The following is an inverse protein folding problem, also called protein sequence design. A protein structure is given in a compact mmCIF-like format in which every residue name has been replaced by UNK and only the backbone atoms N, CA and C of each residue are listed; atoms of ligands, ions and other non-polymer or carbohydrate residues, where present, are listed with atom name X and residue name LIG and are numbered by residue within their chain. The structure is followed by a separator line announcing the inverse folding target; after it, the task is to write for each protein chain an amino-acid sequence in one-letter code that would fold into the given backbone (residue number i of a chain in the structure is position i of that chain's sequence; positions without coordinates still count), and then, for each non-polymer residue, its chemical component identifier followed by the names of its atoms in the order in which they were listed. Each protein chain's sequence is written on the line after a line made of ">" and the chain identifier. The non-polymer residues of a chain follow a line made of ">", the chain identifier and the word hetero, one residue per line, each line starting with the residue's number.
data_IF_450627222918
#
_entry.id   IF_450627222918
#
_cell.length_a   1.000
_cell.length_b   1.000
_cell.length_c   1.000
_cell.angle_alpha   90.00
_cell.angle_beta   90.00
_cell.angle_gamma   90.00
#
_symmetry.space_group_name_H-M   'P 1'
#
loop_
_entity.id
_entity.type
_entity.pdbx_description
1 polymer ?
#
# COMPACT_ATOMS: atom_id res chain seq x y z
N UNK A 1 6.72 16.50 32.81
CA UNK A 1 6.59 16.15 31.34
C UNK A 1 7.44 14.77 31.07
N UNK A 2 6.26 13.80 30.57
CA UNK A 2 6.58 12.09 30.55
C UNK A 2 6.21 11.94 29.30
N UNK A 3 7.21 11.71 28.55
CA UNK A 3 7.62 10.83 27.25
C UNK A 3 6.37 10.30 26.65
N UNK A 4 6.06 9.96 25.75
CA UNK A 4 4.97 9.57 24.63
C UNK A 4 5.08 8.38 24.63
N UNK A 5 4.89 6.89 25.23
CA UNK A 5 4.55 6.14 25.03
C UNK A 5 4.19 5.59 23.41
N UNK A 6 5.72 5.14 23.15
CA UNK A 6 5.39 4.58 21.24
C UNK A 6 4.53 3.16 21.53
N UNK A 7 3.18 3.00 21.36
CA UNK A 7 2.37 2.50 20.80
C UNK A 7 2.81 1.73 19.93
N UNK A 8 3.47 0.28 19.95
CA UNK A 8 4.20 -0.66 18.97
C UNK A 8 2.89 -1.27 18.72
N UNK A 9 2.46 -1.51 17.38
CA UNK A 9 1.33 -2.68 16.95
C UNK A 9 0.29 -2.22 16.55
N UNK A 10 -0.59 -0.90 16.00
CA UNK A 10 -1.52 -1.26 15.15
C UNK A 10 -1.45 -2.09 14.41
N UNK A 11 -2.08 -3.46 14.60
CA UNK A 11 -2.14 -4.23 13.77
C UNK A 11 -3.79 -4.33 12.60
N UNK A 12 -3.78 -3.42 12.07
CA UNK A 12 -4.96 -3.72 11.22
C UNK A 12 -5.84 -4.72 11.03
N UNK A 13 -7.06 -5.05 11.27
CA UNK A 13 -7.58 -6.55 11.37
C UNK A 13 -8.01 -5.77 10.09
N UNK A 14 -7.68 -7.23 9.12
CA UNK A 14 -7.87 -7.16 7.88
C UNK A 14 -6.94 -7.73 7.20
N UNK A 15 -5.33 -7.33 7.67
CA UNK A 15 -4.38 -7.69 6.90
C UNK A 15 -4.07 -9.15 6.82
N UNK A 16 -3.44 -9.79 5.76
CA UNK A 16 -3.18 -11.33 5.74
C UNK A 16 -1.74 -10.89 6.44
N UNK A 17 -1.89 -12.60 7.36
CA UNK A 17 -0.59 -12.44 8.19
C UNK A 17 0.71 -13.04 7.17
N UNK A 18 2.06 -12.28 7.35
CA UNK A 18 2.89 -12.87 6.87
C UNK A 18 3.57 -14.16 7.01
N UNK A 19 3.93 -15.16 6.17
CA UNK A 19 4.29 -16.38 6.34
C UNK A 19 5.57 -16.62 6.70
N UNK A 20 6.38 -15.37 5.99
CA UNK A 20 7.90 -15.13 6.12
C UNK A 20 8.37 -13.79 6.12
N UNK A 21 9.69 -13.93 5.88
CA UNK A 21 10.32 -13.07 5.50
C UNK A 21 11.23 -12.68 4.74
N UNK A 22 12.31 -11.68 4.20
CA UNK A 22 13.46 -11.52 3.28
C UNK A 22 14.19 -10.61 3.61
N UNK A 23 15.43 -10.40 3.68
CA UNK A 23 15.95 -9.20 3.73
C UNK A 23 17.11 -9.18 3.00
N UNK A 24 17.73 -8.15 2.45
CA UNK A 24 18.75 -8.04 1.25
C UNK A 24 19.68 -6.75 1.43
N UNK A 25 20.79 -6.89 1.54
CA UNK A 25 21.74 -5.93 1.61
C UNK A 25 21.25 -4.99 -0.17
N UNK A 26 20.97 -3.69 0.12
CA UNK A 26 21.10 -2.36 -0.51
C UNK A 26 22.44 -1.52 -0.33
N UNK A 27 23.18 -0.85 -1.69
CA UNK A 27 24.38 -0.74 -1.51
C UNK A 27 24.09 1.10 -2.20
N UNK A 28 23.70 1.87 -1.21
CA UNK A 28 23.59 3.57 -1.20
C UNK A 28 24.88 3.61 -2.69
N UNK A 29 23.63 4.51 -3.77
CA UNK A 29 24.92 5.14 -4.37
C UNK A 29 25.58 4.42 -5.55
N UNK A 30 25.50 3.47 -5.52
CA UNK A 30 26.21 2.28 -6.50
C UNK A 30 25.18 2.07 -7.22
N UNK A 31 25.10 1.76 -8.47
CA UNK A 31 24.43 1.25 -9.41
C UNK A 31 25.02 0.44 -10.09
N UNK A 32 24.57 -0.67 -10.85
CA UNK A 32 25.20 -1.77 -11.55
C UNK A 32 25.61 -1.10 -13.31
N UNK A 33 26.28 -1.73 -14.34
CA UNK A 33 26.18 -1.56 -15.62
C UNK A 33 25.14 -1.38 -16.21
N UNK A 34 23.88 -1.53 -15.39
CA UNK A 34 22.33 -0.86 -15.97
C UNK A 34 21.87 0.25 -15.63
N UNK A 35 22.33 0.73 -14.43
CA UNK A 35 22.45 1.96 -13.70
C UNK A 35 20.90 1.80 -12.89
N UNK A 36 20.50 0.28 -12.55
CA UNK A 36 19.89 0.18 -11.57
C UNK A 36 20.70 0.14 -10.21
N UNK A 37 20.12 0.08 -8.80
CA UNK A 37 20.38 -0.13 -7.72
C UNK A 37 21.02 -1.11 -7.39
N UNK A 38 22.39 -1.21 -6.90
CA UNK A 38 23.14 -2.67 -6.67
C UNK A 38 22.78 -3.19 -5.54
N UNK A 39 21.97 -4.03 -5.43
CA UNK A 39 21.36 -5.11 -4.89
C UNK A 39 22.08 -6.16 -4.49
N UNK A 40 22.36 -6.78 -3.29
CA UNK A 40 22.86 -8.35 -3.06
C UNK A 40 21.42 -9.68 -3.01
N UNK A 41 21.95 -11.06 -2.79
CA UNK A 41 20.97 -11.70 -2.66
C UNK A 41 19.54 -11.39 -1.31
N UNK A 42 18.75 -12.05 -1.58
CA UNK A 42 17.94 -12.34 -0.52
C UNK A 42 18.25 -13.17 0.28
N UNK A 43 17.97 -13.01 1.48
CA UNK A 43 18.10 -14.12 2.62
C UNK A 43 16.48 -14.23 3.52
N UNK A 44 16.07 -15.35 3.37
CA UNK A 44 15.38 -15.80 4.03
C UNK A 44 14.49 -15.64 5.33
N UNK A 45 13.99 -15.49 6.31
CA UNK A 45 13.37 -16.05 7.53
C UNK A 45 12.13 -16.40 8.29
N UNK A 46 11.71 -16.87 9.02
CA UNK A 46 10.64 -17.11 9.41
C UNK A 46 9.70 -16.02 10.37
N UNK A 47 10.62 -14.99 10.84
CA UNK A 47 10.05 -14.04 11.61
C UNK A 47 10.85 -12.81 11.21
N UNK A 48 10.27 -11.35 11.30
CA UNK A 48 10.40 -10.29 11.30
C UNK A 48 11.91 -9.50 11.83
N UNK A 49 12.31 -10.68 13.36
CA UNK A 49 13.06 -9.77 14.11
C UNK A 49 14.08 -10.98 13.45
N UNK A 50 14.38 -11.88 13.21
CA UNK A 50 15.92 -12.23 12.79
C UNK A 50 16.06 -11.83 11.44
N UNK A 51 15.41 -10.82 10.81
CA UNK A 51 15.99 -9.63 9.60
C UNK A 51 17.07 -9.44 10.35
N UNK A 52 18.13 -8.16 9.53
CA UNK A 52 18.90 -7.62 9.58
C UNK A 52 18.23 -6.10 9.47
N UNK A 53 18.16 -5.13 10.19
CA UNK A 53 17.37 -3.87 10.68
C UNK A 53 17.84 -2.61 10.08
N UNK A 54 19.32 -2.87 9.62
CA UNK A 54 20.61 -1.57 9.62
C UNK A 54 20.02 -1.17 8.17
N UNK A 55 20.46 0.56 8.26
CA UNK A 55 19.83 1.39 7.12
C UNK A 55 19.99 1.36 5.94
N UNK A 56 20.95 -0.36 5.08
CA UNK A 56 21.40 -0.65 3.99
C UNK A 56 20.75 -2.15 3.87
N UNK A 57 20.18 -2.06 4.68
CA UNK A 57 19.58 -3.47 4.31
C UNK A 57 17.76 -2.94 3.72
N UNK A 58 17.24 -4.02 3.05
CA UNK A 58 15.75 -3.89 2.48
C UNK A 58 15.00 -5.08 3.41
N UNK A 59 13.98 -5.19 3.78
CA UNK A 59 13.31 -6.41 4.52
C UNK A 59 11.77 -5.79 4.10
N UNK A 60 11.66 -7.15 3.20
CA UNK A 60 10.34 -7.39 3.01
C UNK A 60 9.26 -8.43 3.08
N UNK A 61 8.01 -8.67 3.72
CA UNK A 61 7.32 -9.47 4.07
C UNK A 61 7.15 -10.28 2.91
N UNK A 62 6.90 -11.49 3.18
CA UNK A 62 6.00 -12.93 2.38
C UNK A 62 4.81 -13.31 2.49
N UNK A 63 3.50 -13.52 1.89
CA UNK A 63 2.31 -13.60 1.74
C UNK A 63 2.26 -14.81 0.88
N UNK A 64 0.99 -15.69 1.58
CA UNK A 64 0.58 -16.72 0.93
C UNK A 64 -0.43 -16.27 -0.21
N UNK A 65 -1.04 -15.24 0.15
CA UNK A 65 -1.99 -14.55 -0.35
C UNK A 65 -1.27 -13.31 -1.22
N UNK A 66 -1.62 -12.43 -1.98
CA UNK A 66 -1.69 -11.48 -2.02
C UNK A 66 -2.60 -10.46 -0.84
N UNK A 67 -2.38 -9.21 0.03
CA UNK A 67 -2.78 -8.87 0.83
C UNK A 67 -4.14 -7.75 0.09
N UNK A 68 -5.42 -8.25 0.67
CA UNK A 68 -6.54 -7.46 0.32
C UNK A 68 -6.34 -6.53 0.19
N UNK A 69 -6.43 -5.21 -0.41
CA UNK A 69 -6.68 -3.93 -1.54
C UNK A 69 -6.91 -3.44 0.34
N UNK A 70 -6.40 -2.63 0.78
CA UNK A 70 -7.38 -1.62 2.32
C UNK A 70 -7.90 -0.77 1.74
N UNK A 71 -8.02 -0.64 0.48
CA UNK A 71 -9.05 0.52 -0.52
C UNK A 71 -10.39 -0.18 -0.61
N UNK A 72 -11.32 -0.08 -0.32
CA UNK A 72 -12.86 -1.01 -1.04
C UNK A 72 -13.05 -0.70 -2.07
N UNK A 73 -13.07 -1.86 -2.60
CA UNK A 73 -13.78 -2.42 -3.95
C UNK A 73 -14.86 -1.11 -5.01
N UNK A 74 -15.45 -0.63 -3.83
CA UNK A 74 -16.33 0.67 -4.41
C UNK A 74 -15.58 1.61 -4.61
N UNK A 75 -14.58 2.19 -3.95
CA UNK A 75 -13.25 3.18 -4.73
C UNK A 75 -12.79 2.97 -5.46
N UNK A 76 -11.92 1.27 -5.74
CA UNK A 76 -11.20 0.71 -6.60
C UNK A 76 -12.44 1.43 -8.19
N UNK A 77 -13.34 0.61 -8.26
CA UNK A 77 -14.44 0.65 -9.53
C UNK A 77 -14.57 2.57 -9.67
N UNK A 78 -14.48 3.37 -8.57
CA UNK A 78 -15.02 4.60 -9.14
C UNK A 78 -13.95 5.13 -9.78
N UNK A 79 -13.37 4.78 -8.93
CA UNK A 79 -11.41 5.66 -9.59
C UNK A 79 -11.27 5.20 -10.93
N UNK A 80 -11.29 4.02 -11.17
CA UNK A 80 -12.13 3.63 -12.80
C UNK A 80 -12.39 4.31 -13.79
N UNK A 81 -13.62 4.41 -13.18
CA UNK A 81 -14.82 4.84 -13.82
C UNK A 81 -14.49 6.42 -14.38
N UNK A 82 -14.04 7.30 -13.38
CA UNK A 82 -13.04 8.15 -13.36
C UNK A 82 -12.31 8.25 -14.64
N UNK A 83 -11.22 7.34 -14.63
CA UNK A 83 -9.80 7.89 -15.43
C UNK A 83 -10.56 7.28 -16.69
N UNK A 84 -11.67 6.38 -17.15
CA UNK A 84 -12.26 6.40 -18.10
C UNK A 84 -12.86 7.32 -18.65
N UNK A 85 -13.62 8.36 -17.55
CA UNK A 85 -14.01 9.54 -18.19
C UNK A 85 -13.18 10.52 -18.42
N UNK A 86 -12.50 10.91 -18.12
CA UNK A 86 -10.66 11.43 -18.23
C UNK A 86 -10.33 11.21 -19.82
N UNK A 87 -10.15 9.51 -19.69
CA UNK A 87 -9.48 9.49 -21.17
C UNK A 87 -10.90 9.05 -22.55
N UNK A 88 -12.18 9.31 -22.11
CA UNK A 88 -13.07 9.68 -23.24
C UNK A 88 -13.32 10.73 -23.43
N UNK A 89 -13.94 11.68 -22.52
CA UNK A 89 -13.56 12.86 -22.57
C UNK A 89 -15.29 13.27 -23.41
N UNK A 90 -16.43 12.65 -22.34
CA UNK A 90 -17.43 13.24 -22.96
C UNK A 90 -17.95 14.51 -22.85
N UNK A 91 -18.68 14.71 -23.64
CA UNK A 91 -19.79 16.32 -23.81
C UNK A 91 -19.70 16.33 -22.09
N UNK A 92 -19.62 17.70 -21.64
CA UNK A 92 -20.15 18.26 -20.71
C UNK A 92 -21.71 18.03 -20.43
N UNK A 93 -22.37 18.04 -21.03
CA UNK A 93 -23.76 17.67 -21.32
C UNK A 93 -24.12 16.96 -20.68
N UNK A 94 -23.46 15.59 -20.91
CA UNK A 94 -23.62 14.61 -20.61
C UNK A 94 -23.42 13.87 -19.03
N UNK A 95 -22.96 15.16 -18.53
CA UNK A 95 -23.01 14.72 -17.00
C UNK A 95 -21.85 14.00 -16.21
N UNK A 96 -21.07 13.37 -17.47
CA UNK A 96 -20.24 11.74 -16.96
C UNK A 96 -19.13 12.76 -16.09
N UNK A 97 -19.04 13.57 -16.16
CA UNK A 97 -17.93 14.17 -15.15
C UNK A 97 -17.90 14.45 -13.69
N UNK A 98 -19.54 14.87 -13.86
CA UNK A 98 -19.47 15.27 -12.62
C UNK A 98 -20.41 13.48 -11.95
N UNK A 99 -20.96 12.92 -12.20
CA UNK A 99 -21.32 11.43 -11.71
C UNK A 99 -20.07 10.41 -11.46
N UNK A 100 -18.78 10.78 -12.48
CA UNK A 100 -17.74 10.25 -11.68
C UNK A 100 -17.10 10.98 -10.36
N UNK A 101 -17.14 12.36 -10.50
CA UNK A 101 -16.68 12.71 -9.01
C UNK A 101 -17.37 12.20 -8.21
N UNK A 102 -18.54 12.59 -8.28
CA UNK A 102 -19.63 12.01 -7.22
C UNK A 102 -19.36 10.92 -6.60
N UNK A 103 -19.41 9.95 -7.32
CA UNK A 103 -18.92 8.91 -6.89
C UNK A 103 -17.95 8.23 -6.76
N UNK A 104 -16.63 8.79 -6.63
CA UNK A 104 -15.44 8.99 -6.02
C UNK A 104 -15.67 9.34 -4.51
N UNK A 105 -15.74 10.89 -4.42
CA UNK A 105 -16.22 11.37 -3.26
C UNK A 105 -16.92 10.31 -2.50
N UNK A 106 -18.52 9.75 -2.68
CA UNK A 106 -18.86 9.19 -2.12
C UNK A 106 -18.30 7.82 -1.43
N UNK A 107 -17.82 7.20 -1.95
CA UNK A 107 -16.86 6.00 -1.99
C UNK A 107 -15.71 6.29 -1.05
N UNK A 108 -14.95 7.42 -1.23
CA UNK A 108 -14.02 7.53 -0.61
C UNK A 108 -14.60 8.38 0.64
N UNK A 109 -15.70 8.43 1.15
CA UNK A 109 -16.38 8.89 2.64
C UNK A 109 -16.83 7.64 3.28
N UNK A 110 -16.81 6.75 2.42
CA UNK A 110 -17.43 5.51 2.83
C UNK A 110 -16.00 4.72 3.44
N UNK A 111 -15.35 4.74 2.72
CA UNK A 111 -14.08 4.23 2.92
C UNK A 111 -13.08 4.79 4.06
N UNK A 112 -13.34 5.81 4.96
CA UNK A 112 -12.75 6.93 5.76
C UNK A 112 -14.02 6.39 7.33
N UNK A 113 -15.25 6.17 6.85
CA UNK A 113 -16.20 6.30 7.70
C UNK A 113 -16.23 5.21 8.53
N UNK A 114 -15.96 3.90 7.13
CA UNK A 114 -15.39 2.48 7.70
C UNK A 114 -14.32 2.20 8.69
N UNK A 115 -13.67 2.82 8.61
CA UNK A 115 -12.04 3.31 9.30
C UNK A 115 -12.21 3.66 10.77
N UNK A 116 -13.36 4.07 11.14
CA UNK A 116 -13.66 4.44 12.33
C UNK A 116 -14.27 3.78 13.40
N UNK A 117 -14.91 3.00 12.52
CA UNK A 117 -16.31 2.33 13.54
C UNK A 117 -15.87 0.53 13.91
N UNK A 118 -14.42 0.61 13.46
CA UNK A 118 -13.94 -0.74 14.14
C UNK A 118 -13.43 -0.56 14.77
N UNK A 119 -13.57 0.17 16.41
CA UNK A 119 -12.67 0.11 17.44
C UNK A 119 -13.58 -1.23 18.29
#
# INVERSE_FOLDING_TARGET
>A
MSEINYQEGHETAGQAKPVAWRYRYVKKGVTDSQGEPWVGDWKYVPTKEDCNDRPNYEIQALFTAPPVPLTPEGLIKAVRFYEQVKRENPPVETGAWKDAVDWVLKEACQAVNTGIKGG
#
